data_IF_120895190346
#
_entry.id   IF_120895190346
#
_cell.length_a   1.000
_cell.length_b   1.000
_cell.length_c   1.000
_cell.angle_alpha   90.00
_cell.angle_beta   90.00
_cell.angle_gamma   90.00
#
_symmetry.space_group_name_H-M   'P 1'
#
loop_
_entity.id
_entity.type
_entity.pdbx_description
1 polymer ?
#
# COMPACT_ATOMS: atom_id res chain seq x y z
N UNK A 1 11.96 6.22 -10.80
CA UNK A 1 12.30 5.30 -10.16
C UNK A 1 13.10 4.46 -10.23
N UNK A 2 13.91 3.89 -9.17
CA UNK A 2 15.33 3.42 -8.98
C UNK A 2 14.68 1.73 -9.40
N UNK A 3 14.42 1.24 -10.34
CA UNK A 3 14.28 -0.16 -10.60
C UNK A 3 15.03 -1.49 -10.56
N UNK A 4 15.11 -2.14 -9.87
CA UNK A 4 15.85 -3.67 -10.06
C UNK A 4 15.92 -4.01 -11.42
N UNK A 5 16.76 -4.13 -11.80
CA UNK A 5 16.44 -5.17 -13.49
C UNK A 5 16.91 -6.74 -12.77
N UNK A 6 17.56 -6.95 -12.08
CA UNK A 6 17.71 -7.85 -11.53
C UNK A 6 17.66 -8.36 -10.17
N UNK A 7 17.57 -9.68 -9.90
CA UNK A 7 16.81 -10.29 -8.24
C UNK A 7 18.22 -9.73 -7.52
N UNK A 8 19.79 -9.60 -7.69
CA UNK A 8 20.36 -9.52 -7.12
C UNK A 8 20.64 -8.25 -6.89
N UNK A 9 20.39 -7.22 -7.07
CA UNK A 9 19.86 -5.59 -7.38
C UNK A 9 19.06 -5.58 -6.43
N UNK A 10 18.06 -6.09 -6.17
CA UNK A 10 16.63 -6.12 -4.94
C UNK A 10 17.49 -7.14 -3.94
N UNK A 11 17.98 -7.28 -3.77
CA UNK A 11 18.75 -8.44 -2.97
C UNK A 11 19.39 -7.55 -2.21
N UNK A 12 20.48 -6.79 -2.89
CA UNK A 12 21.65 -5.64 -2.10
C UNK A 12 20.74 -4.83 -1.85
N UNK A 13 19.67 -4.03 -2.33
CA UNK A 13 18.98 -2.88 -1.56
C UNK A 13 18.09 -3.41 0.05
N UNK A 14 17.66 -4.97 -0.56
CA UNK A 14 16.73 -5.29 0.77
C UNK A 14 17.57 -5.23 1.96
N UNK A 15 19.18 -5.83 1.90
CA UNK A 15 20.44 -6.02 2.63
C UNK A 15 20.46 -4.66 3.41
N UNK A 16 20.20 -3.49 3.00
CA UNK A 16 20.85 -2.31 3.18
C UNK A 16 20.58 -1.90 4.72
N UNK A 17 20.78 -1.68 5.58
CA UNK A 17 20.96 -1.18 6.84
C UNK A 17 19.85 -0.31 7.53
N UNK A 18 19.82 0.78 6.02
CA UNK A 18 18.19 1.32 6.12
C UNK A 18 17.14 1.01 6.06
N UNK A 19 16.56 0.02 4.93
CA UNK A 19 15.98 -1.04 4.99
C UNK A 19 15.71 -2.02 6.19
N UNK A 20 16.55 -3.03 6.92
CA UNK A 20 16.27 -3.57 8.12
C UNK A 20 15.99 -3.03 9.33
N UNK A 21 16.63 -1.72 9.11
CA UNK A 21 15.99 -0.61 10.49
C UNK A 21 14.71 -0.21 10.35
N UNK A 22 14.28 -0.05 9.00
CA UNK A 22 12.98 0.09 8.71
C UNK A 22 11.87 -1.08 9.53
N UNK A 23 12.55 -2.36 8.44
CA UNK A 23 11.39 -3.52 9.05
C UNK A 23 11.38 -3.43 10.64
N UNK A 24 13.04 -3.24 11.21
CA UNK A 24 12.56 -3.47 12.78
C UNK A 24 11.80 -2.61 13.58
N UNK A 25 11.73 -1.20 13.20
CA UNK A 25 11.09 -0.33 13.24
C UNK A 25 9.53 -0.47 13.37
N UNK A 26 9.58 -1.20 11.67
CA UNK A 26 8.17 -1.57 11.46
C UNK A 26 7.17 -3.43 12.92
N UNK A 27 8.64 -3.75 12.77
CA UNK A 27 8.11 -5.35 13.88
C UNK A 27 8.20 -4.73 15.15
N UNK A 28 8.63 -3.48 15.37
CA UNK A 28 8.26 -3.03 17.02
C UNK A 28 7.23 -1.90 17.03
N UNK A 29 6.36 -1.62 16.11
CA UNK A 29 5.05 -0.85 16.22
C UNK A 29 4.07 -1.79 16.80
N UNK A 30 2.90 -1.01 17.14
CA UNK A 30 2.49 -1.62 18.36
C UNK A 30 0.87 -0.76 18.16
N UNK A 31 -0.08 -1.88 18.03
CA UNK A 31 -1.63 -1.50 17.77
C UNK A 31 -2.26 -2.00 19.10
N UNK A 32 -3.25 -1.42 19.90
CA UNK A 32 -3.66 -1.26 21.09
C UNK A 32 -4.59 -2.54 21.10
N UNK A 33 -5.73 -2.18 20.32
CA UNK A 33 -6.46 -2.34 19.60
C UNK A 33 -7.20 -3.01 18.64
N UNK A 34 -8.45 -3.51 17.92
CA UNK A 34 -8.69 -3.48 16.69
C UNK A 34 -9.02 -2.17 16.02
N UNK A 35 -9.83 -2.03 16.66
CA UNK A 35 -10.56 0.08 17.00
C UNK A 35 -9.34 0.49 16.29
N UNK A 36 -8.42 0.80 17.36
CA UNK A 36 -7.01 1.44 16.24
C UNK A 36 -6.49 1.25 15.33
N UNK A 37 -6.53 -0.26 15.02
CA UNK A 37 -5.80 -0.93 13.67
C UNK A 37 -6.80 -0.77 12.88
N UNK A 38 -8.03 -0.59 12.79
CA UNK A 38 -9.03 -0.08 11.12
C UNK A 38 -9.07 1.00 11.18
N UNK A 39 -8.57 2.23 12.05
CA UNK A 39 -8.51 3.46 12.27
C UNK A 39 -6.96 3.69 11.30
N UNK A 40 -6.05 3.06 12.02
CA UNK A 40 -4.12 3.29 11.26
C UNK A 40 -4.52 2.70 10.30
N UNK A 41 -4.93 1.66 9.79
CA UNK A 41 -4.23 0.80 8.66
C UNK A 41 -5.03 1.41 7.20
N UNK A 42 -5.92 2.25 7.51
CA UNK A 42 -7.04 2.75 5.84
C UNK A 42 -7.04 4.43 6.18
N UNK A 43 -5.68 5.04 6.19
CA UNK A 43 -6.09 6.67 6.43
C UNK A 43 -6.58 7.19 5.44
N UNK A 44 -6.79 8.63 5.03
CA UNK A 44 -6.90 9.50 4.37
C UNK A 44 -6.60 9.25 3.45
N UNK A 45 -4.56 9.20 3.13
CA UNK A 45 -4.01 9.05 2.17
C UNK A 45 -4.04 8.18 1.21
N UNK A 46 -4.45 6.86 2.23
CA UNK A 46 -4.52 5.81 1.56
C UNK A 46 -5.66 5.74 0.51
N UNK A 47 -7.26 6.09 1.48
CA UNK A 47 -8.37 6.39 0.99
C UNK A 47 -8.46 6.99 -0.74
N UNK A 48 -7.74 8.95 -0.50
CA UNK A 48 -7.37 9.28 -1.61
C UNK A 48 -7.18 8.92 -2.79
N UNK A 49 -5.85 7.76 -2.57
CA UNK A 49 -5.65 7.26 -3.73
C UNK A 49 -6.92 6.29 -4.70
N UNK A 50 -8.06 5.94 -4.40
CA UNK A 50 -8.92 5.05 -5.10
C UNK A 50 -9.81 5.85 -5.90
N UNK A 51 -9.14 7.19 -5.69
CA UNK A 51 -9.76 8.24 -6.92
C UNK A 51 -11.64 7.93 -6.96
N UNK A 52 -12.03 8.47 -5.76
CA UNK A 52 -13.87 8.08 -5.70
C UNK A 52 -14.20 9.45 -6.49
N UNK A 53 -15.18 9.26 -7.60
CA UNK A 53 -15.65 10.14 -8.41
C UNK A 53 -16.17 11.59 -7.18
N UNK A 54 -15.97 12.12 -7.80
CA UNK A 54 -16.53 13.54 -6.69
C UNK A 54 -17.93 13.82 -7.21
N UNK A 55 -18.71 12.67 -6.15
CA UNK A 55 -19.69 13.06 -5.95
C UNK A 55 -20.45 13.94 -4.91
N UNK A 56 -20.53 14.90 -4.75
CA UNK A 56 -21.22 16.07 -4.07
C UNK A 56 -22.51 15.59 -3.54
N UNK A 57 -22.85 14.52 -2.82
CA UNK A 57 -24.30 14.15 -2.87
C UNK A 57 -24.80 12.89 -1.89
N UNK A 58 -23.15 12.78 -0.89
CA UNK A 58 -23.20 11.75 0.11
C UNK A 58 -22.31 11.71 1.17
N UNK A 59 -22.58 11.85 2.54
CA UNK A 59 -22.14 12.21 3.62
C UNK A 59 -21.16 10.91 4.50
N UNK A 60 -21.44 10.16 3.65
CA UNK A 60 -20.86 8.55 3.23
C UNK A 60 -18.95 8.82 3.54
N UNK A 61 -17.94 8.42 4.44
CA UNK A 61 -16.94 8.82 3.97
C UNK A 61 -16.18 6.96 3.86
N UNK A 62 -15.54 7.07 2.72
CA UNK A 62 -15.13 5.81 2.63
C UNK A 62 -14.28 4.81 3.90
N UNK A 63 -13.58 5.97 4.12
CA UNK A 63 -12.59 5.15 5.99
C UNK A 63 -13.81 4.95 6.64
N UNK A 64 -14.86 5.60 7.02
CA UNK A 64 -16.03 4.87 7.97
C UNK A 64 -16.40 3.99 7.38
N UNK A 65 -17.01 3.40 5.60
CA UNK A 65 -17.55 2.32 5.50
C UNK A 65 -16.28 1.17 5.86
N UNK A 66 -14.96 1.16 5.18
CA UNK A 66 -13.99 0.15 5.60
C UNK A 66 -13.74 0.23 7.56
N UNK A 67 -14.03 0.90 8.26
CA UNK A 67 -14.22 0.69 9.58
C UNK A 67 -15.49 -0.12 10.31
N UNK A 68 -16.62 0.07 9.58
CA UNK A 68 -17.69 -0.58 9.66
C UNK A 68 -17.73 -1.76 9.60
N UNK A 69 -16.86 -1.89 8.69
CA UNK A 69 -16.28 -3.32 7.92
C UNK A 69 -15.15 -3.88 8.28
N UNK A 70 -13.94 -3.27 8.96
CA UNK A 70 -12.84 -4.29 8.93
C UNK A 70 -12.66 -4.80 10.56
N UNK A 71 -13.87 -3.74 11.88
CA UNK A 71 -13.96 -4.23 13.05
C UNK A 71 -14.50 -5.52 13.40
N UNK A 72 -15.80 -5.75 12.58
CA UNK A 72 -16.32 -7.28 13.35
C UNK A 72 -15.71 -7.73 12.67
N UNK A 73 -14.82 -8.09 11.11
CA UNK A 73 -14.70 -8.83 10.28
C UNK A 73 -13.21 -9.38 11.27
N UNK A 74 -12.37 -8.12 11.25
CA UNK A 74 -11.48 -8.62 11.78
C UNK A 74 -11.62 -9.08 13.14
N UNK A 75 -12.50 -8.97 14.32
CA UNK A 75 -12.91 -8.94 15.75
C UNK A 75 -13.26 -10.57 15.94
N UNK A 76 -14.01 -11.50 14.36
CA UNK A 76 -14.47 -12.74 14.55
C UNK A 76 -13.80 -13.99 13.77
N UNK A 77 -12.53 -13.16 12.78
CA UNK A 77 -11.34 -14.23 12.29
C UNK A 77 -9.97 -14.20 13.33
N UNK A 78 -9.50 -13.35 13.61
CA UNK A 78 -8.19 -12.68 14.72
C UNK A 78 -7.72 -13.81 14.66
N UNK A 79 -8.35 -14.83 15.92
CA UNK A 79 -7.87 -15.84 16.49
C UNK A 79 -7.73 -16.97 15.45
N UNK A 80 -7.89 -16.96 14.19
CA UNK A 80 -8.14 -17.66 12.77
C UNK A 80 -6.36 -17.16 12.22
N UNK A 81 -6.59 -16.32 12.13
CA UNK A 81 -5.96 -15.20 11.14
C UNK A 81 -4.02 -15.61 12.22
N UNK A 82 -4.36 -15.39 13.29
CA UNK A 82 -3.28 -15.41 14.21
C UNK A 82 -2.69 -17.41 14.18
N UNK A 83 -3.67 -17.91 13.73
CA UNK A 83 -3.15 -19.29 14.19
C UNK A 83 -2.28 -19.75 12.35
N UNK A 84 -2.90 -18.68 11.52
CA UNK A 84 -1.80 -18.97 9.94
C UNK A 84 -0.59 -19.75 10.19
N UNK A 85 -0.10 -21.00 9.18
CA UNK A 85 1.45 -21.31 9.39
C UNK A 85 1.97 -21.26 8.19
N UNK A 86 1.04 -20.71 7.26
CA UNK A 86 1.48 -21.22 5.46
C UNK A 86 1.09 -19.89 4.65
N UNK A 87 1.61 -19.66 3.73
CA UNK A 87 1.37 -18.07 3.20
C UNK A 87 0.02 -18.83 1.80
N UNK A 88 -0.18 -19.76 2.02
CA UNK A 88 -1.63 -20.16 1.46
C UNK A 88 -2.72 -19.53 2.09
N UNK A 89 -2.90 -19.97 3.15
CA UNK A 89 -4.09 -19.65 3.91
C UNK A 89 -4.41 -18.07 4.34
N UNK A 90 -3.15 -17.08 4.14
CA UNK A 90 -3.06 -15.78 3.86
C UNK A 90 -3.84 -15.44 2.60
N UNK A 91 -3.51 -16.23 1.21
CA UNK A 91 -4.29 -15.86 -0.30
C UNK A 91 -5.54 -16.04 0.01
N UNK A 92 -6.22 -17.34 0.61
CA UNK A 92 -7.84 -17.60 0.84
C UNK A 92 -8.40 -16.48 1.47
N UNK A 93 -7.55 -16.63 2.69
CA UNK A 93 -8.46 -15.25 3.73
C UNK A 93 -8.68 -13.98 2.87
N UNK A 94 -7.41 -13.56 2.46
CA UNK A 94 -7.45 -11.85 1.30
C UNK A 94 -8.07 -12.03 0.94
N UNK A 95 -8.79 -13.48 -0.62
CA UNK A 95 -9.94 -13.11 -0.97
C UNK A 95 -11.41 -13.18 -1.20
N UNK A 96 -11.26 -13.65 0.04
CA UNK A 96 -12.55 -13.91 0.64
C UNK A 96 -13.05 -12.57 1.74
N UNK A 97 -12.03 -12.02 2.20
CA UNK A 97 -11.85 -10.68 2.71
C UNK A 97 -12.33 -9.84 1.51
N UNK A 98 -11.55 -9.85 0.67
CA UNK A 98 -11.75 -8.98 -0.94
C UNK A 98 -13.30 -8.64 -1.07
N UNK A 99 -13.54 -9.97 -1.10
CA UNK A 99 -15.50 -10.33 -1.77
C UNK A 99 -15.69 -9.71 -0.43
N UNK A 100 -16.46 -9.74 0.58
CA UNK A 100 -17.08 -8.97 1.58
C UNK A 100 -16.96 -7.61 1.76
N UNK A 101 -15.47 -6.96 1.74
CA UNK A 101 -15.37 -5.52 1.58
C UNK A 101 -16.02 -5.11 0.51
N UNK A 102 -15.84 -5.92 -0.57
CA UNK A 102 -16.60 -4.96 -1.93
C UNK A 102 -17.98 -5.34 -1.59
N UNK A 103 -18.55 -6.19 -1.24
CA UNK A 103 -20.13 -6.00 -1.02
C UNK A 103 -20.47 -4.70 0.38
N UNK A 104 -19.72 -4.75 1.05
CA UNK A 104 -19.62 -3.97 1.90
C UNK A 104 -19.42 -2.01 1.39
N UNK A 105 -18.85 -2.18 0.67
CA UNK A 105 -18.79 -0.67 -0.35
C UNK A 105 -19.77 -0.71 -1.32
N UNK A 106 -19.90 -1.71 -1.60
CA UNK A 106 -21.59 -1.75 -2.87
C UNK A 106 -22.59 -1.48 -1.95
N UNK A 107 -22.71 -1.55 -0.54
CA UNK A 107 -24.10 -1.52 0.21
C UNK A 107 -24.18 -0.15 0.66
N UNK A 108 -23.16 0.43 1.07
CA UNK A 108 -22.87 1.63 1.82
C UNK A 108 -22.97 2.71 0.70
N UNK A 109 -22.42 2.28 -0.73
CA UNK A 109 -22.61 3.52 -1.23
C UNK A 109 -23.19 3.39 -2.84
N UNK A 110 -23.66 2.68 -2.97
CA UNK A 110 -24.58 2.19 -3.93
C UNK A 110 -23.55 2.59 -5.33
N UNK A 111 -22.64 1.55 -5.76
CA UNK A 111 -21.32 1.85 -6.45
C UNK A 111 -20.86 3.32 -6.46
N UNK A 112 -21.01 4.38 -5.97
CA UNK A 112 -20.08 5.96 -5.71
C UNK A 112 -18.54 5.87 -5.62
N UNK A 113 -18.81 4.26 -5.10
CA UNK A 113 -16.96 3.94 -4.66
C UNK A 113 -16.78 2.54 -5.08
N UNK A 114 -15.89 2.95 -6.34
CA UNK A 114 -15.88 1.39 -7.01
C UNK A 114 -14.44 0.90 -6.51
N UNK A 115 -14.80 -0.20 -5.77
CA UNK A 115 -13.73 -1.25 -4.80
C UNK A 115 -13.49 -2.55 -6.00
N UNK A 116 -13.00 -2.40 -6.77
CA UNK A 116 -12.51 -3.84 -7.78
C UNK A 116 -11.38 -4.57 -6.57
N UNK A 117 -11.48 -6.10 -6.96
CA UNK A 117 -10.70 -6.75 -6.43
C UNK A 117 -9.41 -6.19 -6.12
N UNK A 118 -8.63 -5.58 -7.00
CA UNK A 118 -6.97 -5.14 -6.30
C UNK A 118 -6.85 -4.42 -5.12
N UNK A 119 -7.87 -3.17 -5.27
CA UNK A 119 -8.57 -2.54 -4.17
C UNK A 119 -8.77 -2.65 -3.13
N UNK A 120 -9.44 -3.78 -3.00
CA UNK A 120 -9.82 -4.54 -1.51
C UNK A 120 -8.92 -5.43 -1.19
N UNK A 121 -8.10 -6.07 -2.03
CA UNK A 121 -7.31 -6.92 -1.65
C UNK A 121 -5.99 -6.36 -1.17
N UNK A 122 -5.69 -5.07 -1.73
CA UNK A 122 -4.84 -4.49 -1.13
C UNK A 122 -5.67 -3.62 0.14
N UNK A 123 -6.44 -3.06 0.51
CA UNK A 123 -6.90 -2.51 1.87
C UNK A 123 -6.87 -4.06 2.86
N UNK A 124 -7.12 -5.14 2.34
CA UNK A 124 -7.19 -6.06 3.09
C UNK A 124 -5.69 -6.36 3.97
N UNK A 125 -5.02 -6.68 3.00
CA UNK A 125 -3.41 -7.04 3.01
C UNK A 125 -2.65 -5.52 4.08
N UNK A 126 -3.10 -4.37 4.08
CA UNK A 126 -3.00 -3.00 5.07
C UNK A 126 -3.71 -3.62 6.43
N UNK A 127 -4.79 -4.15 6.13
CA UNK A 127 -5.11 -4.60 7.67
C UNK A 127 -4.53 -5.56 8.35
N UNK A 128 -3.92 -6.67 7.60
CA UNK A 128 -2.94 -7.98 7.79
C UNK A 128 -2.11 -7.65 8.47
N UNK A 129 -1.12 -6.63 8.34
CA UNK A 129 0.22 -6.10 8.18
C UNK A 129 -0.38 -5.53 9.54
N UNK A 130 -1.23 -4.48 9.66
CA UNK A 130 -1.55 -3.96 11.05
C UNK A 130 -1.70 -5.36 12.31
N UNK A 131 -2.79 -6.28 11.70
CA UNK A 131 -3.00 -7.22 12.67
C UNK A 131 -2.05 -7.96 13.59
N UNK A 132 -1.15 -8.14 12.69
CA UNK A 132 0.26 -8.78 13.63
C UNK A 132 0.95 -7.64 14.68
N UNK A 133 0.31 -6.36 14.27
CA UNK A 133 1.37 -5.78 15.26
C UNK A 133 0.46 -5.54 16.64
N UNK A 134 -1.01 -6.02 16.86
CA UNK A 134 -2.24 -6.33 18.05
C UNK A 134 -0.86 -6.56 19.34
N UNK A 135 -1.43 -5.65 20.37
CA UNK A 135 -0.35 -5.72 21.85
C UNK A 135 -0.08 -6.96 22.13
N UNK A 136 -1.07 -8.09 22.35
CA UNK A 136 -1.33 -9.24 22.52
C UNK A 136 -0.81 -10.39 21.62
N UNK A 137 -0.05 -9.80 20.80
CA UNK A 137 0.71 -10.91 19.92
C UNK A 137 1.92 -11.07 20.23
N UNK A 138 2.53 -11.96 20.10
CA UNK A 138 3.86 -12.57 20.95
C UNK A 138 4.66 -12.10 19.85
N UNK A 139 5.77 -11.22 20.11
CA UNK A 139 7.29 -11.17 19.29
C UNK A 139 7.31 -12.20 18.68
N UNK A 140 7.19 -13.70 18.68
CA UNK A 140 8.01 -14.78 17.67
C UNK A 140 6.31 -15.21 17.17
N UNK A 141 5.42 -14.57 17.37
CA UNK A 141 4.29 -14.94 16.42
C UNK A 141 4.00 -13.87 15.19
N UNK A 142 4.31 -12.80 15.95
CA UNK A 142 4.71 -11.73 14.88
C UNK A 142 5.62 -11.91 13.76
N UNK A 143 6.62 -12.30 14.48
CA UNK A 143 7.82 -13.07 13.30
C UNK A 143 7.47 -14.14 11.94
N UNK A 144 6.90 -15.16 12.70
CA UNK A 144 6.29 -16.25 12.44
C UNK A 144 5.11 -15.69 11.17
N UNK A 145 4.57 -14.74 11.46
CA UNK A 145 3.13 -14.35 10.58
C UNK A 145 4.13 -13.26 9.56
N UNK A 146 5.13 -12.41 9.67
CA UNK A 146 5.33 -11.26 8.72
C UNK A 146 5.78 -12.27 8.38
N UNK A 147 6.98 -13.62 7.91
CA UNK A 147 7.42 -14.32 7.12
C UNK A 147 6.24 -15.03 6.10
N UNK A 148 5.06 -14.65 6.33
CA UNK A 148 4.16 -15.72 5.21
C UNK A 148 2.69 -14.43 4.99
N UNK A 149 2.96 -13.44 5.59
CA UNK A 149 2.06 -12.29 4.92
C UNK A 149 2.11 -12.10 3.65
N UNK A 150 1.24 -12.06 2.48
CA UNK A 150 1.11 -11.27 1.50
C UNK A 150 1.48 -9.76 1.75
N UNK A 151 1.32 -9.38 1.11
CA UNK A 151 1.64 -7.90 0.91
C UNK A 151 0.91 -6.95 0.19
N UNK A 152 0.09 -5.63 0.42
CA UNK A 152 -0.17 -4.42 -0.32
C UNK A 152 0.47 -4.24 -1.68
N UNK A 153 -0.06 -4.64 -2.18
CA UNK A 153 -0.07 -4.38 -4.41
C UNK A 153 -0.39 -2.70 -4.35
N UNK A 154 0.75 -1.70 -4.41
CA UNK A 154 0.15 -0.45 -4.95
C UNK A 154 1.03 -0.13 -6.14
N UNK A 155 0.82 1.20 -6.39
CA UNK A 155 1.70 1.28 -7.62
C UNK A 155 3.23 1.40 -7.24
N UNK A 156 3.78 1.61 -6.07
CA UNK A 156 5.34 1.27 -5.70
C UNK A 156 5.64 0.22 -5.82
N UNK A 157 4.90 -1.09 -4.99
CA UNK A 157 5.34 -1.97 -4.94
C UNK A 157 5.08 -3.04 -6.69
N UNK A 158 4.43 -2.49 -7.46
CA UNK A 158 3.96 -3.23 -8.93
C UNK A 158 4.87 -2.59 -9.20
N UNK A 159 5.53 -1.31 -9.65
CA UNK A 159 6.08 -0.41 -9.87
C UNK A 159 7.40 -0.89 -10.66
N UNK A 160 8.38 -1.32 -8.78
CA UNK A 160 9.39 -1.98 -9.01
C UNK A 160 9.23 -3.68 -9.22
N UNK A 161 8.54 -4.23 -9.25
CA UNK A 161 8.28 -5.56 -9.48
C UNK A 161 8.14 -5.84 -10.78
N UNK A 162 7.99 -4.86 -11.93
CA UNK A 162 7.62 -4.71 -13.35
C UNK A 162 8.74 -5.26 -13.81
N UNK A 163 9.66 -4.87 -13.86
CA UNK A 163 11.21 -5.27 -14.79
C UNK A 163 11.50 -6.66 -14.41
N UNK A 164 11.06 -7.07 -13.10
CA UNK A 164 11.60 -8.45 -12.95
C UNK A 164 10.76 -9.42 -13.63
N UNK A 165 9.33 -9.52 -13.84
CA UNK A 165 8.65 -10.09 -14.43
C UNK A 165 8.70 -9.96 -15.85
N UNK A 166 8.07 -10.95 -16.25
CA UNK A 166 7.82 -11.68 -17.93
C UNK A 166 6.90 -10.04 -18.55
N UNK A 167 7.41 -10.15 -19.95
CA UNK A 167 6.86 -8.94 -20.33
C UNK A 167 5.64 -9.03 -20.72
N UNK A 168 4.89 -7.95 -20.37
CA UNK A 168 3.25 -8.06 -20.44
C UNK A 168 2.39 -8.42 -19.13
N UNK A 169 2.54 -8.97 -17.87
CA UNK A 169 1.81 -9.21 -16.87
C UNK A 169 1.48 -7.70 -16.16
N UNK A 170 2.63 -6.99 -16.50
CA UNK A 170 2.08 -5.57 -15.71
C UNK A 170 2.11 -4.24 -16.64
N UNK A 171 1.14 -3.64 -16.98
CA UNK A 171 1.27 -2.35 -17.81
C UNK A 171 2.63 -1.29 -17.36
N UNK A 172 2.68 -0.54 -18.35
CA UNK A 172 3.83 0.59 -17.74
C UNK A 172 3.74 1.25 -16.58
N UNK A 173 2.55 1.87 -16.34
CA UNK A 173 2.35 2.53 -14.96
C UNK A 173 1.65 1.79 -13.83
N UNK A 174 1.47 0.87 -13.87
CA UNK A 174 1.15 -0.30 -12.43
C UNK A 174 0.15 0.46 -11.47
N UNK A 175 -0.71 -0.21 -11.26
CA UNK A 175 -1.82 -0.03 -10.43
C UNK A 175 -2.23 -0.80 -9.20
N UNK A 176 -2.79 -0.68 -8.37
CA UNK A 176 -3.93 -1.46 -7.95
C UNK A 176 -5.14 -2.19 -8.80
N UNK A 177 -5.68 -1.30 -9.57
CA UNK A 177 -6.79 -1.42 -10.67
C UNK A 177 -6.60 -2.67 -11.67
N UNK A 178 -4.93 -2.72 -12.24
CA UNK A 178 -4.38 -3.97 -12.78
C UNK A 178 -4.41 -5.36 -12.08
N UNK A 179 -4.74 -5.35 -10.89
CA UNK A 179 -4.51 -6.62 -10.15
C UNK A 179 -6.52 -7.09 -10.24
N UNK A 180 -6.76 -7.30 -11.51
CA UNK A 180 -8.07 -7.69 -11.40
C UNK A 180 -8.62 -9.05 -10.75
N UNK A 181 -8.16 -10.13 -10.89
CA UNK A 181 -8.40 -11.26 -10.37
C UNK A 181 -7.82 -12.14 -9.31
N UNK A 182 -7.66 -12.77 -8.78
CA UNK A 182 -7.77 -13.82 -7.97
C UNK A 182 -6.07 -14.46 -8.87
N UNK A 183 -6.56 -15.02 -9.62
CA UNK A 183 -5.19 -15.52 -10.10
C UNK A 183 -4.30 -14.63 -10.04
N UNK A 184 -4.21 -13.53 -11.32
CA UNK A 184 -2.88 -12.34 -10.82
C UNK A 184 -2.67 -11.81 -10.05
N UNK A 185 -3.43 -11.94 -8.96
CA UNK A 185 -3.24 -11.23 -7.43
C UNK A 185 -2.19 -12.81 -7.00
N UNK A 186 -2.48 -13.99 -7.32
CA UNK A 186 -2.22 -15.27 -7.05
C UNK A 186 -0.56 -15.11 -7.56
N UNK A 187 -0.09 -14.84 -8.86
CA UNK A 187 1.00 -15.16 -9.54
C UNK A 187 1.99 -13.62 -9.42
N UNK A 188 1.39 -12.74 -9.12
CA UNK A 188 2.03 -11.43 -8.27
C UNK A 188 2.77 -11.81 -6.64
N UNK A 189 2.06 -12.03 -5.92
CA UNK A 189 2.83 -12.61 -4.84
C UNK A 189 3.29 -13.49 -4.57
N UNK A 190 3.34 -14.62 -5.82
CA UNK A 190 4.31 -15.36 -5.97
C UNK A 190 5.79 -15.70 -5.99
N UNK A 191 5.40 -14.44 -7.48
CA UNK A 191 6.75 -13.58 -7.98
C UNK A 191 7.33 -12.84 -6.37
N UNK A 192 6.79 -12.24 -5.86
CA UNK A 192 7.07 -11.37 -4.94
C UNK A 192 7.92 -12.21 -4.10
N UNK A 193 7.35 -13.46 -3.47
CA UNK A 193 8.16 -14.10 -2.78
C UNK A 193 9.27 -15.29 -3.43
N UNK A 194 9.29 -15.41 -4.53
CA UNK A 194 10.46 -16.07 -5.09
C UNK A 194 11.15 -15.46 -5.30
N UNK A 195 11.07 -14.07 -5.59
CA UNK A 195 12.23 -13.02 -5.85
C UNK A 195 13.10 -12.45 -4.42
N UNK A 196 12.33 -12.78 -3.22
CA UNK A 196 12.98 -12.35 -2.05
C UNK A 196 13.60 -13.85 -1.13
N UNK A 197 12.95 -14.83 -1.87
CA UNK A 197 13.07 -16.29 -0.81
C UNK A 197 14.75 -16.46 -1.09
N UNK A 198 15.59 -16.99 -0.43
CA UNK A 198 15.35 -17.33 0.65
C UNK A 198 15.50 -16.24 1.94
N UNK A 199 16.24 -15.51 1.47
CA UNK A 199 16.93 -14.47 2.47
C UNK A 199 16.24 -12.96 3.37
N UNK A 200 14.77 -13.28 2.28
CA UNK A 200 14.25 -11.94 2.97
C UNK A 200 12.73 -12.41 2.37
N UNK A 201 11.87 -12.07 3.82
CA UNK A 201 10.71 -12.38 3.70
C UNK A 201 9.84 -11.29 2.36
N UNK A 202 8.97 -11.39 1.74
CA UNK A 202 7.82 -10.23 1.13
C UNK A 202 7.88 -8.94 1.70
N UNK A 203 7.61 -8.98 3.39
CA UNK A 203 7.22 -7.32 4.00
C UNK A 203 8.47 -6.76 3.39
N UNK A 204 10.30 -7.54 3.90
CA UNK A 204 11.56 -6.46 3.58
C UNK A 204 10.92 -5.31 2.11
N UNK A 205 10.65 -6.37 1.00
CA UNK A 205 10.04 -5.77 0.06
C UNK A 205 9.35 -5.21 0.20
N UNK A 206 8.03 -4.63 0.55
CA UNK A 206 7.39 -3.86 1.02
C UNK A 206 7.64 -2.32 1.59
N UNK A 207 8.04 -2.59 2.34
CA UNK A 207 8.64 -1.36 3.34
C UNK A 207 10.09 -1.02 2.19
N UNK A 208 10.27 -1.42 1.77
CA UNK A 208 11.90 -0.93 0.97
C UNK A 208 11.40 -0.25 -0.29
N UNK A 209 10.10 -0.76 -0.78
CA UNK A 209 9.18 -0.06 -2.32
C UNK A 209 8.29 0.78 -1.35
N UNK A 210 7.79 0.80 -0.20
CA UNK A 210 6.97 1.87 0.18
C UNK A 210 7.88 3.45 0.78
N UNK A 211 9.09 3.14 1.45
CA UNK A 211 10.12 4.03 1.88
C UNK A 211 10.57 4.71 0.23
N UNK A 212 11.06 4.43 -0.47
CA UNK A 212 11.48 4.46 -1.42
C UNK A 212 10.46 5.75 -2.25
N UNK A 213 9.04 4.92 -2.30
CA UNK A 213 8.11 5.82 -3.40
C UNK A 213 7.71 6.87 -2.61
N UNK A 214 7.95 7.02 -1.26
CA UNK A 214 7.41 7.91 0.15
C UNK A 214 8.82 9.13 -0.14
N UNK A 215 9.61 8.62 -0.49
CA UNK A 215 10.61 9.77 -0.81
C UNK A 215 10.99 10.24 -2.12
N UNK A 216 10.56 9.82 -2.79
CA UNK A 216 10.17 10.12 -4.52
C UNK A 216 9.39 11.25 -4.51
N UNK A 217 8.37 10.80 -3.87
CA UNK A 217 7.45 11.72 -3.63
C UNK A 217 7.48 13.20 -2.90
N UNK A 218 7.96 13.13 -2.43
CA UNK A 218 8.32 13.88 -0.99
C UNK A 218 9.38 15.33 -2.17
N UNK A 219 10.26 14.48 -2.93
CA UNK A 219 11.24 15.35 -3.43
C UNK A 219 10.59 15.97 -4.79
N UNK A 220 9.65 15.12 -5.40
CA UNK A 220 8.78 15.70 -6.43
C UNK A 220 7.89 16.60 -6.24
N UNK A 221 6.81 16.91 -5.38
CA UNK A 221 6.48 17.65 -4.27
C UNK A 221 7.25 19.02 -3.58
N UNK A 222 8.50 18.63 -3.45
CA UNK A 222 9.52 19.99 -3.08
C UNK A 222 9.69 20.89 -4.49
N UNK A 223 10.34 19.86 -5.62
CA UNK A 223 10.55 20.24 -7.09
C UNK A 223 9.33 21.43 -7.38
N UNK A 224 8.39 21.05 -6.83
CA UNK A 224 6.96 21.77 -7.93
C UNK A 224 6.61 22.87 -7.10
N UNK A 225 6.78 22.77 -5.70
CA UNK A 225 6.58 24.04 -4.81
C UNK A 225 7.58 25.24 -5.13
N UNK A 226 8.94 24.43 -5.07
CA UNK A 226 10.23 25.71 -5.57
C UNK A 226 10.13 25.74 -7.27
N UNK A 227 9.30 25.28 -8.18
CA UNK A 227 9.43 26.04 -9.28
C UNK A 227 8.62 26.87 -9.30
N UNK A 228 7.40 26.62 -8.85
CA UNK A 228 6.02 27.50 -8.39
C UNK A 228 6.04 28.97 -7.67
N UNK A 229 7.20 28.72 -6.69
CA UNK A 229 7.98 29.91 -5.99
C UNK A 229 8.71 30.83 -6.79
N UNK A 230 9.41 30.60 -7.73
CA UNK A 230 9.80 30.84 -8.73
C UNK A 230 10.09 31.60 -9.74
N UNK A 231 8.48 31.04 -10.10
CA UNK A 231 7.45 31.84 -11.28
C UNK A 231 7.07 32.69 -10.43
N UNK A 232 6.76 33.50 -9.44
CA UNK A 232 6.34 34.49 -8.87
C UNK A 232 7.04 36.30 -8.68
N UNK A 233 8.45 36.05 -8.90
CA UNK A 233 9.55 36.95 -8.88
C UNK A 233 9.75 37.71 -10.24
N UNK A 234 9.18 37.32 -11.44
CA UNK A 234 9.60 37.83 -12.90
C UNK A 234 8.65 38.70 -13.41
N UNK A 235 7.34 39.18 -12.97
CA UNK A 235 6.56 40.12 -13.16
C UNK A 235 6.47 41.64 -12.55
N UNK A 236 7.43 42.09 -11.89
CA UNK A 236 7.32 43.12 -11.42
C UNK A 236 9.34 44.17 -11.21
N UNK A 237 9.24 44.81 -12.88
CA UNK A 237 10.18 45.55 -13.20
C UNK A 237 10.42 46.43 -14.63
N UNK A 238 9.09 46.94 -14.99
CA UNK A 238 9.52 47.70 -16.02
C UNK A 238 8.21 48.75 -16.57
N UNK A 239 8.61 49.72 -15.73
CA UNK A 239 8.21 50.99 -15.87
C UNK A 239 9.10 51.94 -15.87
N UNK A 240 10.03 52.11 -16.77
CA UNK A 240 11.00 52.77 -16.72
C UNK A 240 10.43 54.07 -18.17
N UNK A 241 10.20 54.95 -17.56
CA UNK A 241 9.89 56.69 -18.52
C UNK A 241 10.95 56.93 -19.07
N UNK A 242 10.49 57.51 -20.50
CA UNK A 242 11.36 58.14 -21.53
C UNK A 242 10.80 59.16 -22.14
N UNK A 243 10.27 60.26 -21.09
CA UNK A 243 9.73 61.25 -21.90
C UNK A 243 10.70 62.21 -22.80
N UNK A 244 10.64 62.37 -24.13
CA UNK A 244 11.38 63.50 -24.63
C UNK A 244 10.43 64.06 -25.84
N UNK A 245 9.96 65.58 -25.49
CA UNK A 245 9.46 66.76 -26.65
C UNK A 245 8.23 66.66 -27.32
#
# INVERSE_FOLDING_TARGET
>A
MNVFQTREELHRELALASTQQAVDRWLKHSEPNIETLAQNCFERNTARSFRFKKLDITDVQPTAVFRRWAVPYLTGNAPTILGFTKPYQVRELVHDASSTLQSAFYRDTRERYEMDYGRAAKVVNLALKHLICLAHVSPARRSALFEILDIPLDKYTLGMLRPLLPNGLLPRNPSMGDVKTRANYISIQKAIRQLCNPEFSPMHYEVYAYNIGSAQAAKAKAAKKAAAAGTTTSTAGAISSSVKI
#
